data_IF_750564025999
#
_entry.id   IF_750564025999
#
_cell.length_a   1.000
_cell.length_b   1.000
_cell.length_c   1.000
_cell.angle_alpha   90.00
_cell.angle_beta   90.00
_cell.angle_gamma   90.00
#
_symmetry.space_group_name_H-M   'P 1'
#
loop_
_entity.id
_entity.type
_entity.pdbx_description
1 polymer ?
#
# COMPACT_ATOMS: atom_id res chain seq x y z
N UNK A 1 -13.00 14.40 -21.22
CA UNK A 1 -12.43 13.54 -20.33
C UNK A 1 -12.51 13.93 -19.23
N UNK A 2 -12.67 15.35 -18.44
CA UNK A 2 -13.55 15.15 -17.42
C UNK A 2 -14.93 14.61 -16.67
N UNK A 3 -15.48 14.53 -17.77
CA UNK A 3 -17.16 14.04 -17.51
C UNK A 3 -17.28 12.59 -17.43
N UNK A 4 -15.64 12.05 -18.07
CA UNK A 4 -16.07 10.48 -18.08
C UNK A 4 -14.88 10.19 -16.44
N UNK A 5 -14.05 10.74 -16.22
CA UNK A 5 -13.49 10.71 -14.77
C UNK A 5 -14.41 10.95 -13.58
N UNK A 6 -15.28 11.93 -14.14
CA UNK A 6 -16.25 11.95 -12.71
C UNK A 6 -17.24 10.70 -12.65
N UNK A 7 -17.62 10.54 -14.12
CA UNK A 7 -18.46 9.12 -14.09
C UNK A 7 -17.54 8.04 -13.62
N UNK A 8 -16.70 7.80 -13.62
CA UNK A 8 -15.64 6.91 -13.31
C UNK A 8 -15.29 6.45 -11.99
N UNK A 9 -15.64 7.84 -11.39
CA UNK A 9 -15.03 8.06 -9.43
C UNK A 9 -16.79 7.87 -9.23
N UNK A 10 -17.84 8.37 -9.95
CA UNK A 10 -19.01 8.03 -9.00
C UNK A 10 -19.63 6.43 -9.09
N UNK A 11 -18.76 5.58 -10.31
CA UNK A 11 -19.62 3.94 -10.83
C UNK A 11 -18.85 3.52 -9.32
N UNK A 12 -17.40 4.00 -8.91
CA UNK A 12 -16.46 3.54 -8.03
C UNK A 12 -17.18 3.72 -6.80
N UNK A 13 -18.33 4.30 -6.32
CA UNK A 13 -19.28 4.44 -5.33
C UNK A 13 -20.36 3.80 -4.89
N UNK A 14 -21.45 3.42 -6.48
CA UNK A 14 -22.24 2.96 -6.79
C UNK A 14 -22.10 1.76 -6.72
N UNK A 15 -21.02 0.82 -7.23
CA UNK A 15 -20.33 -0.62 -7.33
C UNK A 15 -21.41 -1.59 -8.12
N UNK A 16 -21.44 -1.40 -9.77
CA UNK A 16 -21.95 -2.15 -10.44
C UNK A 16 -21.57 -3.47 -11.40
N UNK A 17 -21.85 -4.73 -11.23
CA UNK A 17 -20.89 -5.90 -11.59
C UNK A 17 -20.63 -5.68 -13.30
N UNK A 18 -21.28 -4.36 -13.92
CA UNK A 18 -21.27 -4.41 -15.09
C UNK A 18 -21.57 -2.85 -15.38
N UNK A 19 -20.27 -2.60 -16.69
CA UNK A 19 -20.19 -1.12 -16.95
C UNK A 19 -21.65 -0.61 -18.18
N UNK A 20 -22.17 -1.56 -18.62
CA UNK A 20 -23.39 -1.55 -18.78
C UNK A 20 -24.65 -0.81 -18.10
N UNK A 21 -24.57 -1.88 -16.73
CA UNK A 21 -25.66 -1.70 -16.01
C UNK A 21 -25.83 -0.06 -15.39
N UNK A 22 -24.41 0.69 -15.57
CA UNK A 22 -24.26 2.01 -15.26
C UNK A 22 -25.25 3.19 -15.86
N UNK A 23 -25.79 2.45 -17.29
CA UNK A 23 -26.49 3.08 -17.97
C UNK A 23 -27.77 2.55 -18.39
N UNK A 24 -28.32 1.62 -17.52
CA UNK A 24 -29.39 0.96 -17.45
C UNK A 24 -30.64 1.60 -17.23
N UNK A 25 -31.77 1.12 -17.94
CA UNK A 25 -33.35 1.92 -17.09
C UNK A 25 -34.03 1.28 -16.23
N UNK A 26 -33.22 -0.04 -16.22
CA UNK A 26 -34.24 -0.97 -15.05
C UNK A 26 -34.30 -0.52 -13.22
N UNK A 27 -35.35 0.26 -12.59
CA UNK A 27 -34.91 0.92 -11.38
C UNK A 27 -33.84 0.29 -10.65
N UNK A 28 -33.88 -1.32 -10.66
CA UNK A 28 -32.54 -1.61 -9.81
C UNK A 28 -31.52 -1.15 -9.68
N UNK A 29 -30.65 0.19 -10.91
CA UNK A 29 -29.71 0.36 -11.69
C UNK A 29 -29.71 1.56 -12.14
N UNK A 30 -31.37 1.89 -12.19
CA UNK A 30 -31.19 3.69 -12.65
C UNK A 30 -30.92 4.46 -11.95
N UNK A 31 -29.80 5.01 -12.84
CA UNK A 31 -28.59 6.48 -12.33
C UNK A 31 -29.26 7.30 -13.56
N UNK A 32 -29.85 8.26 -13.72
CA UNK A 32 -30.13 9.19 -14.72
C UNK A 32 -28.86 10.06 -14.99
N UNK A 33 -27.98 10.30 -14.00
CA UNK A 33 -26.75 11.23 -14.13
C UNK A 33 -25.68 10.18 -15.17
N UNK A 34 -25.70 9.19 -15.26
CA UNK A 34 -25.08 8.59 -16.14
C UNK A 34 -25.29 8.56 -17.66
N UNK A 35 -26.58 8.24 -17.80
CA UNK A 35 -26.83 8.35 -19.62
C UNK A 35 -27.35 10.10 -19.80
N UNK A 36 -27.53 10.98 -18.64
CA UNK A 36 -27.72 12.34 -19.00
C UNK A 36 -26.22 12.81 -19.66
N UNK A 37 -25.30 12.76 -19.02
CA UNK A 37 -23.63 13.29 -19.00
C UNK A 37 -22.88 12.63 -20.34
N UNK A 38 -23.23 11.05 -20.62
CA UNK A 38 -22.33 10.43 -21.63
C UNK A 38 -23.36 9.43 -22.39
N UNK A 39 -23.58 8.51 -23.47
CA UNK A 39 -24.49 7.67 -24.09
C UNK A 39 -23.14 6.31 -23.60
N UNK A 40 -23.67 5.38 -22.91
CA UNK A 40 -23.01 4.45 -22.55
C UNK A 40 -22.24 3.43 -23.67
N UNK A 41 -22.28 3.82 -24.44
CA UNK A 41 -21.46 3.70 -26.26
C UNK A 41 -20.24 4.33 -26.13
N UNK A 42 -20.44 5.81 -26.27
CA UNK A 42 -19.01 6.59 -25.90
C UNK A 42 -18.59 6.62 -24.63
N UNK A 43 -18.96 6.21 -23.73
CA UNK A 43 -18.21 5.80 -22.33
C UNK A 43 -17.22 4.35 -22.36
N UNK A 44 -17.86 3.29 -23.03
CA UNK A 44 -17.05 2.69 -23.45
C UNK A 44 -16.29 2.84 -24.35
N UNK A 45 -15.99 3.49 -25.50
CA UNK A 45 -15.35 3.84 -26.50
C UNK A 45 -13.76 5.05 -25.83
N UNK A 46 -14.48 5.53 -25.13
CA UNK A 46 -13.43 6.18 -24.49
C UNK A 46 -12.58 5.13 -23.15
N UNK A 47 -13.61 4.58 -22.61
CA UNK A 47 -12.40 3.29 -22.07
C UNK A 47 -11.67 2.08 -22.55
N UNK A 48 -12.28 2.26 -23.47
CA UNK A 48 -11.19 1.42 -24.76
C UNK A 48 -9.94 1.85 -25.20
N UNK A 49 -10.30 3.12 -25.50
CA UNK A 49 -8.87 4.19 -26.11
C UNK A 49 -8.07 5.13 -25.41
N UNK A 50 -8.75 4.64 -23.81
CA UNK A 50 -7.59 5.28 -22.54
C UNK A 50 -6.26 4.69 -22.80
N UNK A 51 -5.22 6.31 -23.16
CA UNK A 51 -3.80 5.87 -23.41
C UNK A 51 -2.95 7.14 -22.65
N UNK A 52 -2.13 6.87 -22.03
CA UNK A 52 -1.10 7.78 -21.65
C UNK A 52 0.22 7.92 -21.85
N UNK A 53 0.46 6.95 -22.72
CA UNK A 53 1.87 6.94 -23.46
C UNK A 53 2.50 8.22 -23.89
N UNK A 54 3.76 8.84 -23.72
CA UNK A 54 4.88 9.26 -24.34
C UNK A 54 5.46 8.28 -25.20
N UNK A 55 5.37 8.31 -26.91
CA UNK A 55 5.87 7.45 -27.65
C UNK A 55 7.25 7.19 -27.24
N UNK A 56 7.93 8.15 -27.19
CA UNK A 56 9.54 8.22 -26.82
C UNK A 56 10.43 7.54 -26.63
N UNK A 57 10.38 6.47 -25.76
CA UNK A 57 11.17 5.91 -24.75
C UNK A 57 10.58 4.40 -24.69
N UNK A 58 10.96 3.86 -25.32
CA UNK A 58 10.87 2.36 -25.68
C UNK A 58 11.59 1.42 -24.41
N UNK A 59 12.44 1.87 -23.61
CA UNK A 59 13.32 1.38 -23.21
C UNK A 59 13.01 1.12 -21.64
N UNK A 60 12.32 1.96 -20.61
CA UNK A 60 11.73 1.98 -19.54
C UNK A 60 10.51 1.09 -19.94
N UNK A 61 10.56 -0.23 -18.83
CA UNK A 61 9.42 -0.88 -18.64
C UNK A 61 8.05 -0.08 -18.41
N UNK A 62 8.11 0.72 -17.84
CA UNK A 62 6.66 1.70 -17.15
C UNK A 62 6.32 2.66 -18.36
N UNK A 63 7.13 2.67 -19.51
CA UNK A 63 6.85 3.91 -20.53
C UNK A 63 5.62 4.46 -21.10
N UNK A 64 4.48 3.56 -20.85
CA UNK A 64 3.05 4.06 -21.14
C UNK A 64 2.53 4.80 -20.16
N UNK A 65 2.97 4.74 -19.34
CA UNK A 65 2.35 5.31 -17.47
C UNK A 65 3.53 6.81 -17.27
N UNK A 66 4.59 6.23 -17.34
CA UNK A 66 5.84 7.25 -16.86
C UNK A 66 6.24 8.42 -16.66
N UNK A 67 5.33 9.29 -18.02
CA UNK A 67 4.55 10.52 -18.13
C UNK A 67 3.72 11.01 -16.73
N UNK A 68 2.21 10.04 -16.77
CA UNK A 68 1.84 10.28 -15.57
C UNK A 68 2.30 9.93 -14.02
N UNK A 69 2.90 8.89 -14.02
CA UNK A 69 3.70 8.89 -12.90
C UNK A 69 4.93 9.70 -12.43
N UNK A 70 6.03 10.14 -13.34
CA UNK A 70 6.00 11.42 -13.06
C UNK A 70 5.67 12.52 -12.79
N UNK A 71 4.73 12.99 -13.51
CA UNK A 71 3.98 14.36 -12.60
C UNK A 71 3.29 14.17 -11.38
N UNK A 72 2.48 13.27 -11.16
CA UNK A 72 1.93 12.95 -9.74
C UNK A 72 2.89 12.80 -8.93
N UNK A 73 4.39 12.02 -8.80
CA UNK A 73 5.40 12.03 -7.76
C UNK A 73 5.92 13.91 -7.52
N UNK A 74 6.07 14.25 -8.63
CA UNK A 74 6.33 15.68 -8.30
C UNK A 74 5.50 16.32 -8.13
N UNK A 75 4.16 16.86 -8.56
CA UNK A 75 3.36 17.51 -7.64
C UNK A 75 2.70 16.99 -6.10
N UNK A 76 2.94 15.54 -5.65
CA UNK A 76 3.08 15.35 -4.82
C UNK A 76 3.73 15.44 -3.57
N UNK A 77 5.33 15.94 -4.29
CA UNK A 77 6.59 16.18 -3.54
C UNK A 77 6.23 17.92 -3.00
N UNK A 78 5.76 18.45 -3.86
CA UNK A 78 5.51 19.68 -3.83
C UNK A 78 4.05 20.12 -2.80
N UNK A 79 3.26 19.11 -2.97
CA UNK A 79 2.02 19.75 -1.93
C UNK A 79 2.49 19.29 -0.31
N UNK A 80 3.24 18.36 -0.29
CA UNK A 80 3.38 17.52 0.99
C UNK A 80 4.90 17.21 1.63
N UNK A 81 5.15 17.54 2.71
CA UNK A 81 6.44 17.67 3.51
C UNK A 81 5.68 16.65 4.36
N UNK A 82 6.77 15.40 4.35
CA UNK A 82 6.26 14.51 4.93
C UNK A 82 6.93 14.46 6.27
N UNK A 83 6.13 14.32 7.41
CA UNK A 83 6.20 14.17 8.94
C UNK A 83 7.59 13.02 9.43
N UNK A 84 8.07 13.10 10.62
CA UNK A 84 9.35 12.10 11.21
C UNK A 84 9.13 10.16 10.82
N UNK A 85 7.80 10.10 10.70
CA UNK A 85 7.36 8.73 10.67
C UNK A 85 6.65 8.52 9.00
N UNK A 86 7.34 7.71 8.36
CA UNK A 86 7.19 7.13 6.98
C UNK A 86 7.00 5.61 7.05
N UNK A 87 5.88 5.25 6.89
CA UNK A 87 5.47 3.91 6.86
C UNK A 87 5.47 3.68 4.72
N UNK A 88 5.95 2.30 4.97
CA UNK A 88 6.24 1.22 3.40
C UNK A 88 4.96 0.01 3.35
N UNK A 89 4.28 -0.08 2.31
CA UNK A 89 3.58 -1.25 2.51
C UNK A 89 4.73 -1.99 1.42
N UNK A 90 3.74 -3.73 1.01
CA UNK A 90 4.61 -4.40 0.43
C UNK A 90 4.13 -4.51 -1.08
N UNK A 91 3.40 -3.23 -1.71
CA UNK A 91 2.69 -3.33 -2.40
C UNK A 91 4.31 -2.52 -3.27
N UNK A 92 5.00 -1.72 -2.47
CA UNK A 92 5.78 -0.75 -2.71
C UNK A 92 7.18 -1.57 -2.95
N UNK A 93 7.71 -2.46 -1.39
CA UNK A 93 8.84 -2.81 -1.24
C UNK A 93 9.28 -4.55 -1.29
N UNK A 94 9.01 -5.27 -2.15
CA UNK A 94 9.54 -6.60 -2.84
C UNK A 94 10.67 -7.29 -1.67
N UNK A 95 11.58 -6.11 -0.89
CA UNK A 95 12.97 -6.34 -0.26
C UNK A 95 12.92 -5.72 1.25
N UNK A 96 12.30 -6.65 1.99
CA UNK A 96 12.45 -6.26 3.72
C UNK A 96 13.43 -6.93 4.13
N UNK A 97 14.62 -6.79 4.76
CA UNK A 97 15.89 -7.22 4.88
C UNK A 97 17.01 -6.24 5.58
N UNK A 98 18.08 -7.11 6.13
CA UNK A 98 19.31 -6.59 6.63
C UNK A 98 20.16 -5.40 5.77
N UNK A 99 20.33 -5.66 4.49
CA UNK A 99 20.82 -4.80 3.38
C UNK A 99 20.46 -3.71 3.44
N UNK A 100 19.01 -3.62 3.22
CA UNK A 100 18.01 -2.29 2.99
C UNK A 100 17.89 -1.41 4.52
N UNK A 101 17.66 -2.36 5.91
CA UNK A 101 18.31 -1.20 6.94
C UNK A 101 19.62 -1.27 6.90
N UNK A 102 20.65 -1.55 6.61
CA UNK A 102 21.75 -0.76 6.42
C UNK A 102 21.79 0.25 5.60
N UNK A 103 21.37 0.22 4.01
CA UNK A 103 21.63 1.18 3.20
C UNK A 103 20.47 2.41 3.43
N UNK A 104 19.60 2.39 4.69
CA UNK A 104 18.61 2.94 4.82
C UNK A 104 19.33 3.99 5.76
N UNK A 105 20.31 3.31 7.20
CA UNK A 105 20.87 3.73 8.23
C UNK A 105 22.20 4.86 7.34
N UNK A 106 22.80 4.25 6.16
CA UNK A 106 23.50 4.92 6.01
C UNK A 106 22.96 6.29 5.49
N UNK A 107 21.91 6.45 4.75
CA UNK A 107 21.10 7.57 4.73
C UNK A 107 20.17 8.52 5.87
N UNK A 108 20.79 7.85 7.08
CA UNK A 108 20.24 9.23 8.21
C UNK A 108 18.48 8.68 8.43
N UNK A 109 18.47 7.16 8.40
CA UNK A 109 17.20 6.82 8.11
C UNK A 109 16.93 5.83 8.68
N UNK A 110 16.04 5.61 10.14
CA UNK A 110 15.55 4.41 10.68
C UNK A 110 14.62 3.66 9.94
N UNK A 111 14.42 2.21 10.17
CA UNK A 111 13.75 1.19 10.00
C UNK A 111 13.55 0.72 10.65
N UNK A 112 12.03 0.35 11.07
CA UNK A 112 11.56 -0.74 11.65
C UNK A 112 10.56 -1.72 10.77
N UNK A 113 10.32 -3.04 11.00
CA UNK A 113 9.73 -4.17 9.84
C UNK A 113 9.54 -5.22 10.54
N UNK A 114 8.59 -5.89 9.79
CA UNK A 114 8.69 -7.48 9.66
C UNK A 114 9.29 -8.11 9.23
N UNK A 115 10.67 -8.92 9.95
CA UNK A 115 11.23 -10.11 8.69
C UNK A 115 10.26 -11.38 8.42
N UNK A 116 10.42 -12.30 7.34
CA UNK A 116 10.54 -13.11 6.82
C UNK A 116 11.78 -14.56 7.47
N UNK A 117 10.65 -15.07 8.32
CA UNK A 117 12.25 -16.16 9.29
C UNK A 117 13.03 -16.90 7.54
N UNK A 118 12.42 -17.38 6.37
CA UNK A 118 13.68 -17.74 5.43
C UNK A 118 14.74 -16.69 4.89
N UNK A 119 14.69 -15.10 4.86
CA UNK A 119 15.26 -14.55 4.31
C UNK A 119 16.55 -14.78 4.69
N UNK A 120 17.72 -14.34 3.35
CA UNK A 120 19.35 -14.81 3.95
C UNK A 120 20.00 -13.52 5.07
N UNK A 121 20.52 -13.69 5.49
CA UNK A 121 21.24 -13.19 6.49
C UNK A 121 20.82 -13.25 8.11
N UNK A 122 19.73 -13.78 8.26
CA UNK A 122 18.87 -13.66 9.36
C UNK A 122 19.92 -14.38 10.43
N UNK A 123 20.05 -14.22 11.43
CA UNK A 123 20.84 -14.92 12.76
C UNK A 123 20.02 -16.22 12.92
N UNK A 124 20.51 -17.22 12.59
CA UNK A 124 20.10 -18.68 13.06
C UNK A 124 19.53 -18.65 14.30
N UNK A 125 20.28 -18.26 15.39
CA UNK A 125 19.94 -18.26 16.77
C UNK A 125 19.00 -17.86 17.15
N UNK A 126 18.62 -16.83 16.16
CA UNK A 126 16.98 -16.43 16.97
C UNK A 126 16.03 -17.03 16.19
N UNK A 127 16.42 -17.31 14.63
CA UNK A 127 14.73 -17.78 13.87
C UNK A 127 14.59 -19.15 14.29
N UNK A 128 15.56 -20.04 14.72
CA UNK A 128 15.47 -21.48 15.42
C UNK A 128 15.19 -21.53 16.68
N UNK A 129 14.79 -20.27 17.36
CA UNK A 129 14.62 -20.17 19.16
C UNK A 129 13.21 -20.66 19.38
N UNK A 130 12.70 -21.65 19.92
CA UNK A 130 11.54 -21.80 20.22
C UNK A 130 10.98 -20.73 21.44
N UNK A 131 10.24 -20.43 21.47
CA UNK A 131 10.04 -19.42 22.03
C UNK A 131 8.54 -19.67 23.01
N UNK A 132 8.26 -19.54 23.83
CA UNK A 132 6.79 -19.81 24.80
C UNK A 132 6.00 -18.45 24.43
N UNK A 133 5.00 -18.67 24.67
CA UNK A 133 3.80 -17.60 23.97
C UNK A 133 4.57 -16.08 25.21
N UNK A 134 4.56 -15.11 24.77
CA UNK A 134 4.56 -13.97 25.52
C UNK A 134 6.38 -13.60 25.35
N UNK A 135 7.20 -14.41 25.16
CA UNK A 135 8.63 -14.60 25.32
C UNK A 135 9.17 -14.40 24.09
N UNK A 136 10.26 -13.06 24.13
CA UNK A 136 10.69 -12.06 23.13
C UNK A 136 12.42 -12.12 23.46
N UNK A 137 13.31 -12.63 22.38
CA UNK A 137 14.54 -12.70 22.12
C UNK A 137 15.37 -11.71 20.89
N UNK A 138 16.19 -10.95 21.16
CA UNK A 138 16.66 -10.08 19.71
C UNK A 138 18.20 -10.26 20.50
N UNK A 139 18.84 -10.09 19.06
CA UNK A 139 20.12 -10.16 18.85
C UNK A 139 20.70 -8.62 18.12
N UNK A 140 21.91 -8.15 18.34
CA UNK A 140 22.34 -7.13 17.61
C UNK A 140 23.54 -7.01 16.83
N UNK A 141 23.62 -6.60 15.04
CA UNK A 141 24.87 -6.97 14.79
C UNK A 141 25.36 -5.35 13.72
N UNK A 142 26.04 -5.17 14.62
CA UNK A 142 26.33 -3.12 14.61
C UNK A 142 24.94 -2.25 15.28
N UNK A 143 24.67 -1.63 14.41
CA UNK A 143 23.40 -0.95 14.90
C UNK A 143 22.13 -1.19 14.35
N UNK A 144 21.93 -2.47 13.93
CA UNK A 144 20.63 -3.32 13.23
C UNK A 144 20.48 -4.54 14.31
N UNK A 145 18.86 -4.22 14.59
CA UNK A 145 18.62 -5.00 15.78
C UNK A 145 17.60 -6.10 15.22
N UNK A 146 17.69 -7.65 15.17
CA UNK A 146 16.09 -8.50 14.76
C UNK A 146 16.25 -9.03 16.03
N UNK A 147 14.99 -9.38 16.02
CA UNK A 147 14.00 -10.09 17.34
C UNK A 147 12.90 -11.11 17.02
N UNK A 148 13.11 -11.47 17.53
CA UNK A 148 11.94 -12.84 17.74
C UNK A 148 10.77 -12.38 18.33
N UNK A 149 9.32 -12.16 18.98
CA UNK A 149 8.71 -12.64 19.44
C UNK A 149 7.36 -13.47 19.46
N UNK A 150 6.84 -14.07 20.41
CA UNK A 150 6.09 -15.08 20.42
C UNK A 150 4.71 -14.38 20.73
N UNK A 151 3.63 -14.45 19.87
CA UNK A 151 2.25 -13.98 20.07
C UNK A 151 1.48 -15.54 20.13
N UNK A 152 0.33 -15.55 19.20
CA UNK A 152 -0.13 -16.67 18.32
C UNK A 152 0.36 -17.40 17.94
N UNK A 153 1.75 -16.71 16.80
CA UNK A 153 2.55 -17.18 16.01
C UNK A 153 3.85 -16.42 16.41
N UNK A 154 4.81 -16.64 15.50
CA UNK A 154 6.29 -16.04 15.90
C UNK A 154 6.05 -15.03 15.07
N UNK A 155 6.95 -14.15 15.39
CA UNK A 155 7.20 -12.69 15.09
C UNK A 155 8.11 -12.21 15.06
N UNK A 156 8.93 -12.48 13.39
CA UNK A 156 10.21 -12.07 13.48
C UNK A 156 10.56 -10.22 12.61
N UNK A 157 10.90 -9.49 13.55
CA UNK A 157 11.16 -8.20 13.34
C UNK A 157 12.27 -7.89 13.10
N UNK A 158 12.56 -6.49 12.24
CA UNK A 158 14.09 -5.76 12.12
C UNK A 158 14.18 -4.30 12.65
N UNK A 159 14.54 -3.51 13.67
CA UNK A 159 15.01 -2.50 13.77
C UNK A 159 16.24 -2.06 13.54
N UNK A 160 16.28 -0.35 13.32
CA UNK A 160 17.43 0.59 13.67
C UNK A 160 17.18 1.63 14.29
N UNK A 161 16.06 1.78 15.12
CA UNK A 161 15.75 2.89 16.00
C UNK A 161 15.72 2.72 17.13
N UNK A 162 15.37 1.60 18.11
CA UNK A 162 15.21 1.31 19.05
C UNK A 162 15.74 -0.19 19.34
N UNK A 163 16.26 -0.53 20.70
CA UNK A 163 16.98 -1.15 21.62
C UNK A 163 15.46 -1.81 21.79
N UNK A 164 15.17 -3.03 21.54
CA UNK A 164 14.08 -4.16 21.55
C UNK A 164 13.93 -4.43 22.96
N UNK A 165 12.59 -3.90 23.87
CA UNK A 165 12.15 -3.92 25.10
C UNK A 165 10.50 -4.46 25.20
N UNK A 166 10.16 -5.25 25.75
CA UNK A 166 8.71 -4.86 26.51
C UNK A 166 8.01 -3.75 26.96
N UNK A 167 6.80 -3.49 26.22
CA UNK A 167 6.54 -2.44 26.94
C UNK A 167 4.93 -2.99 26.99
N UNK A 168 4.32 -2.33 28.07
CA UNK A 168 2.91 -2.43 27.81
C UNK A 168 2.34 -1.74 27.21
N UNK A 169 0.98 -2.43 26.32
CA UNK A 169 0.21 -1.91 25.64
C UNK A 169 -0.99 -2.28 25.65
N UNK A 170 -1.90 -1.16 25.09
CA UNK A 170 -3.76 -1.57 25.43
C UNK A 170 -4.23 -1.73 24.25
N UNK A 171 -4.81 -2.91 24.22
CA UNK A 171 -5.13 -3.58 22.78
C UNK A 171 -6.58 -2.72 23.17
N UNK A 172 -7.02 -2.52 21.41
CA UNK A 172 -8.78 -2.30 20.95
C UNK A 172 -9.90 -2.32 22.05
N UNK A 173 -9.39 -3.76 23.16
CA UNK A 173 -10.42 -4.12 23.96
C UNK A 173 -10.43 -3.98 25.42
N UNK A 174 -9.22 -2.65 25.38
CA UNK A 174 -8.87 -2.12 27.02
C UNK A 174 -7.80 -3.36 27.82
N UNK A 175 -7.55 -4.23 27.11
CA UNK A 175 -6.55 -5.27 27.97
C UNK A 175 -5.10 -5.24 27.66
N UNK A 176 -4.61 -4.72 28.87
CA UNK A 176 -3.02 -4.73 28.50
C UNK A 176 -2.13 -6.04 28.63
N UNK A 177 -1.09 -5.81 27.40
CA UNK A 177 -0.58 -7.01 26.89
C UNK A 177 0.77 -6.70 26.97
N UNK A 178 2.27 -7.10 27.42
CA UNK A 178 3.49 -6.79 26.83
C UNK A 178 3.69 -7.45 25.52
N UNK A 179 4.04 -6.45 24.60
CA UNK A 179 4.57 -6.31 23.30
C UNK A 179 5.97 -5.87 23.39
N UNK A 180 6.64 -5.79 22.28
CA UNK A 180 8.01 -5.56 22.27
C UNK A 180 7.71 -3.67 21.15
N UNK A 181 8.45 -3.15 21.35
CA UNK A 181 8.32 -1.63 21.55
C UNK A 181 8.53 -1.67 19.70
N UNK A 182 9.33 -2.53 19.21
CA UNK A 182 9.18 -2.38 17.46
C UNK A 182 8.31 -2.82 16.90
N UNK A 183 7.67 -3.61 17.78
CA UNK A 183 6.61 -4.73 17.12
C UNK A 183 4.81 -3.49 17.63
N UNK A 184 5.26 -2.64 18.90
CA UNK A 184 4.32 -1.42 18.95
C UNK A 184 4.33 -0.42 17.95
N UNK A 185 5.31 0.01 17.56
CA UNK A 185 5.61 1.07 16.82
C UNK A 185 5.52 0.75 15.57
N UNK A 186 5.45 -0.47 15.31
CA UNK A 186 4.89 -1.11 13.35
C UNK A 186 3.63 -1.24 13.28
N UNK A 187 2.61 -1.54 14.12
CA UNK A 187 1.70 -1.37 14.38
C UNK A 187 0.98 -0.65 14.69
N UNK A 188 0.91 0.49 15.21
CA UNK A 188 0.62 1.97 15.27
C UNK A 188 1.06 2.69 13.68
N UNK A 189 2.13 2.29 13.36
CA UNK A 189 2.39 3.43 11.65
C UNK A 189 1.58 2.80 10.58
N UNK A 190 1.59 1.42 10.81
CA UNK A 190 1.36 0.37 9.32
C UNK A 190 -0.31 0.67 9.16
N UNK A 191 -1.08 0.96 10.31
CA UNK A 191 -2.38 1.21 10.76
C UNK A 191 -3.08 1.94 9.66
N UNK A 192 -2.30 3.03 9.48
CA UNK A 192 -2.59 4.03 8.61
C UNK A 192 -2.63 3.69 6.91
N UNK A 193 -1.73 3.09 6.87
CA UNK A 193 -1.33 2.35 5.22
C UNK A 193 -2.48 1.68 5.24
N UNK A 194 -2.85 0.37 5.84
CA UNK A 194 -4.10 -0.45 5.86
C UNK A 194 -5.39 0.50 5.96
N UNK A 195 -5.43 1.49 6.44
CA UNK A 195 -7.05 2.32 6.35
C UNK A 195 -6.91 3.04 4.67
N UNK A 196 -5.96 3.42 4.25
CA UNK A 196 -5.79 3.81 2.96
C UNK A 196 -5.97 2.92 1.78
N UNK A 197 -5.39 1.93 2.29
CA UNK A 197 -5.69 0.55 1.36
C UNK A 197 -7.41 0.22 1.34
N UNK A 198 -7.91 0.17 2.50
CA UNK A 198 -8.91 -0.45 2.76
C UNK A 198 -10.41 0.82 2.06
N UNK A 199 -9.65 2.29 2.24
CA UNK A 199 -10.47 3.25 1.73
C UNK A 199 -10.86 3.37 -0.01
N UNK A 200 -9.33 2.49 -0.63
CA UNK A 200 -9.29 2.75 -2.19
C UNK A 200 -9.96 1.20 -2.46
N UNK A 201 -10.03 0.18 -1.69
CA UNK A 201 -10.54 -1.18 -2.01
C UNK A 201 -12.79 -0.68 -1.93
N UNK A 202 -12.73 0.59 -1.04
CA UNK A 202 -14.12 1.06 -1.34
C UNK A 202 -14.22 1.68 -1.92
N UNK A 203 -13.92 2.36 -2.73
CA UNK A 203 -14.41 3.02 -3.93
C UNK A 203 -13.87 3.10 -5.41
N UNK A 204 -13.13 1.96 -5.36
CA UNK A 204 -12.16 1.41 -6.52
C UNK A 204 -13.11 1.76 -7.89
N UNK A 205 -12.48 2.38 -8.70
CA UNK A 205 -13.23 2.51 -9.96
C UNK A 205 -13.65 1.70 -10.63
N UNK A 206 -14.43 1.36 -12.13
CA UNK A 206 -14.71 -0.53 -12.49
C UNK A 206 -13.37 -0.69 -13.12
N UNK A 207 -12.80 -1.16 -12.83
CA UNK A 207 -11.73 -2.05 -13.89
C UNK A 207 -12.25 -3.41 -14.68
N UNK A 208 -12.47 -3.74 -15.61
CA UNK A 208 -12.84 -4.97 -16.55
C UNK A 208 -11.93 -5.10 -17.38
N UNK A 209 -10.56 -3.84 -17.43
CA UNK A 209 -9.74 -3.86 -18.68
C UNK A 209 -8.50 -4.90 -17.79
N UNK A 210 -8.47 -5.92 -19.19
CA UNK A 210 -6.88 -7.27 -19.00
C UNK A 210 -5.74 -6.06 -19.32
N UNK A 211 -6.02 -4.67 -19.63
CA UNK A 211 -4.72 -4.07 -20.23
C UNK A 211 -4.15 -3.41 -18.85
N UNK A 212 -3.16 -3.90 -18.29
CA UNK A 212 -2.45 -3.48 -17.08
C UNK A 212 -2.20 -1.69 -16.95
N UNK A 213 -1.71 -1.32 -17.80
CA UNK A 213 -1.80 0.36 -17.87
C UNK A 213 -3.01 1.23 -17.44
N UNK A 214 -4.49 0.51 -17.96
CA UNK A 214 -5.15 1.10 -17.47
C UNK A 214 -5.57 0.75 -16.02
N UNK A 215 -5.14 -0.26 -15.40
CA UNK A 215 -5.43 -0.43 -13.90
C UNK A 215 -4.33 0.60 -13.44
N UNK A 216 -3.16 0.52 -13.96
CA UNK A 216 -2.47 2.05 -13.10
C UNK A 216 -2.99 3.31 -13.18
N UNK A 217 -3.81 3.60 -14.30
CA UNK A 217 -4.51 5.08 -14.25
C UNK A 217 -5.77 4.89 -13.24
N UNK A 218 -6.57 3.92 -13.48
CA UNK A 218 -7.58 4.17 -12.49
C UNK A 218 -6.76 4.07 -11.25
N UNK A 219 -6.09 3.09 -10.65
CA UNK A 219 -5.56 3.13 -9.01
C UNK A 219 -5.21 4.50 -9.02
N UNK A 220 -3.81 5.34 -10.20
CA UNK A 220 -3.97 6.39 -9.30
C UNK A 220 -5.14 7.29 -8.97
N UNK A 221 -5.99 7.23 -9.58
CA UNK A 221 -7.38 8.01 -9.87
C UNK A 221 -8.11 7.77 -8.58
N UNK A 222 -7.83 6.72 -7.91
CA UNK A 222 -8.32 6.29 -6.97
C UNK A 222 -7.82 6.27 -5.85
N UNK A 223 -6.19 7.06 -5.51
CA UNK A 223 -4.81 7.15 -4.75
C UNK A 223 -5.30 9.22 -4.75
N UNK A 224 -5.67 9.53 -5.51
CA UNK A 224 -5.24 10.92 -5.67
C UNK A 224 -7.12 11.49 -4.85
N UNK A 225 -7.74 10.84 -4.52
CA UNK A 225 -9.10 11.25 -4.12
C UNK A 225 -9.69 10.43 -3.43
#
# INVERSE_FOLDING_TARGET
MKKFFGLCLLAGQLKFRSIRSLFSLDPLYYHPIFSSTISGRRFEQILRCLNCSDVKNKEDPLFRVSWLLKSIILSSQDMYSPQEALSLDESLLLFRGKLLSKCLQERKTHTTGTLRSNRKHNPKKITEAKLRAGEHVWRRCGNIYVSKWRDKRDVLAITTGYQPKLIETTNKYGQNKLKPIEVAGYNANMSEIDRVDQKINYYSCPRKSIRWKKKVIFHILDIAV
#
